data_IF_499217577682
#
_entry.id   IF_499217577682
#
_cell.length_a   1.000
_cell.length_b   1.000
_cell.length_c   1.000
_cell.angle_alpha   90.00
_cell.angle_beta   90.00
_cell.angle_gamma   90.00
#
_symmetry.space_group_name_H-M   'P 1'
#
loop_
_entity.id
_entity.type
_entity.pdbx_description
1 polymer ?
#
# COMPACT_ATOMS: atom_id res chain seq x y z
N UNK A 1 -2.32 36.83 71.57
CA UNK A 1 -2.65 35.09 71.07
C UNK A 1 -2.87 35.35 69.83
N UNK A 2 -1.93 35.27 69.33
CA UNK A 2 -1.20 35.81 67.50
C UNK A 2 -2.29 34.28 66.98
N UNK A 3 -3.34 34.61 66.36
CA UNK A 3 -3.87 33.13 65.38
C UNK A 3 -3.29 32.99 64.35
N UNK A 4 -2.05 31.85 64.05
CA UNK A 4 -1.55 31.96 62.79
C UNK A 4 -2.54 31.03 61.81
N UNK A 5 -2.61 31.60 60.64
CA UNK A 5 -3.56 31.45 59.90
C UNK A 5 -2.56 29.93 58.58
N UNK A 6 -2.54 29.00 58.77
CA UNK A 6 -1.91 28.21 57.81
C UNK A 6 -3.05 28.02 56.98
N UNK A 7 -2.40 28.92 55.73
CA UNK A 7 -2.99 28.77 54.20
C UNK A 7 -2.21 27.43 53.65
N UNK A 8 -2.82 26.18 53.31
CA UNK A 8 -2.60 25.20 52.54
C UNK A 8 -2.98 25.39 51.44
N UNK A 9 -2.29 25.79 50.35
CA UNK A 9 -1.83 25.36 48.74
C UNK A 9 -1.78 24.42 48.95
N UNK A 10 -3.24 23.82 48.19
CA UNK A 10 -2.93 22.89 47.74
C UNK A 10 -2.36 22.51 46.02
N UNK A 11 -0.85 22.34 45.98
CA UNK A 11 -0.76 22.11 44.90
C UNK A 11 -1.47 21.03 43.60
N UNK A 12 -1.98 21.70 43.06
CA UNK A 12 -2.90 20.98 41.55
C UNK A 12 -1.90 20.84 41.06
N UNK A 13 -1.27 19.38 41.22
CA UNK A 13 -0.35 18.66 39.62
C UNK A 13 -1.19 18.32 38.50
N UNK A 14 -0.76 19.22 37.68
CA UNK A 14 -1.74 19.33 36.60
C UNK A 14 -0.65 18.22 35.83
N UNK A 15 -1.59 16.87 36.52
CA UNK A 15 -0.69 16.14 35.26
C UNK A 15 -1.00 15.95 33.61
N UNK A 16 -0.31 16.56 33.00
CA UNK A 16 -0.13 16.63 31.78
C UNK A 16 0.02 15.21 31.07
N UNK A 17 -1.54 14.72 31.02
CA UNK A 17 -1.33 13.65 29.90
C UNK A 17 -1.04 14.28 28.80
N UNK A 18 -0.01 14.19 27.95
CA UNK A 18 0.61 14.43 26.30
C UNK A 18 -0.09 13.01 26.00
N UNK A 19 -1.23 13.69 25.03
CA UNK A 19 -1.72 12.46 24.41
C UNK A 19 -0.69 11.44 23.35
N UNK A 20 -0.27 10.46 23.45
CA UNK A 20 0.28 9.82 22.85
C UNK A 20 0.05 9.49 21.33
N UNK A 21 0.51 9.58 20.25
CA UNK A 21 0.42 9.25 19.16
C UNK A 21 1.26 8.27 18.58
N UNK A 22 0.88 7.61 17.41
CA UNK A 22 1.40 6.37 16.85
C UNK A 22 1.31 6.38 15.48
N UNK A 23 2.72 6.71 15.13
CA UNK A 23 2.84 6.28 13.39
C UNK A 23 2.93 5.07 13.26
N UNK A 24 2.77 4.10 12.51
CA UNK A 24 2.34 2.72 12.13
C UNK A 24 2.17 2.79 10.66
N UNK A 25 3.79 2.67 9.81
CA UNK A 25 3.41 2.11 8.06
C UNK A 25 3.55 1.40 8.25
N UNK A 26 2.84 0.84 7.04
CA UNK A 26 2.87 -0.65 6.57
C UNK A 26 3.03 -0.60 4.86
N UNK A 27 4.19 -1.40 4.58
CA UNK A 27 4.38 -1.38 2.59
C UNK A 27 3.85 -2.90 2.70
N UNK A 28 3.14 -3.23 1.64
CA UNK A 28 3.26 -4.39 0.75
C UNK A 28 4.78 -4.58 -0.28
N UNK A 29 5.08 -6.09 -0.54
CA UNK A 29 5.51 -5.67 -1.49
C UNK A 29 5.19 -5.56 -3.15
N UNK A 30 5.65 -4.54 -3.59
CA UNK A 30 4.61 -4.54 -4.54
C UNK A 30 5.57 -4.68 -6.37
N UNK A 31 5.09 -5.25 -7.35
CA UNK A 31 5.11 -5.50 -8.02
C UNK A 31 5.52 -4.49 -9.44
N UNK A 32 6.74 -4.57 -9.92
CA UNK A 32 6.83 -3.47 -10.98
C UNK A 32 7.38 -2.57 -10.56
N UNK A 33 7.91 -2.54 -9.18
CA UNK A 33 8.30 -1.37 -8.58
C UNK A 33 6.98 -0.64 -7.82
N UNK A 34 6.17 -0.64 -8.16
CA UNK A 34 5.08 -0.19 -7.45
C UNK A 34 4.73 -0.95 -6.20
N UNK A 35 4.31 -0.12 -5.27
CA UNK A 35 4.29 -0.25 -3.59
C UNK A 35 3.19 0.24 -3.20
N UNK A 36 2.69 -0.33 -2.25
CA UNK A 36 1.22 0.04 -1.77
C UNK A 36 1.90 0.31 -0.06
N UNK A 37 1.34 1.82 -0.05
CA UNK A 37 1.59 1.94 1.81
C UNK A 37 0.18 2.40 2.40
N UNK A 38 0.20 2.05 3.57
CA UNK A 38 -1.10 2.03 4.29
C UNK A 38 -1.04 2.63 5.78
N UNK A 39 -1.28 3.26 6.20
CA UNK A 39 -1.36 3.62 7.47
C UNK A 39 -2.19 3.69 8.45
N UNK A 40 -1.96 2.99 9.49
CA UNK A 40 -2.42 1.82 10.43
C UNK A 40 -2.63 3.03 11.92
N UNK A 41 -1.77 3.92 11.86
CA UNK A 41 -1.56 4.98 12.89
C UNK A 41 -2.96 4.99 13.99
N UNK A 42 -2.95 5.76 15.09
CA UNK A 42 -3.60 5.61 16.50
C UNK A 42 -2.68 6.46 16.81
N UNK A 43 -4.64 7.40 17.66
CA UNK A 43 -4.01 8.34 18.92
C UNK A 43 -4.66 7.64 20.12
N UNK A 44 -4.16 7.69 21.37
CA UNK A 44 -4.74 7.30 22.63
C UNK A 44 -5.46 7.46 23.22
N UNK A 45 -6.45 6.91 24.08
CA UNK A 45 -8.07 7.55 24.28
C UNK A 45 -8.14 8.25 25.22
N UNK A 46 -8.50 9.34 25.27
CA UNK A 46 -8.39 10.77 25.99
C UNK A 46 -8.64 11.67 25.29
N UNK A 47 -8.30 12.03 23.85
CA UNK A 47 -8.31 12.84 22.80
C UNK A 47 -9.87 13.00 22.67
N UNK A 48 -9.85 14.83 21.87
CA UNK A 48 -11.60 14.81 21.75
C UNK A 48 -11.73 14.34 20.15
N UNK A 49 -12.94 14.01 20.14
CA UNK A 49 -13.75 13.40 19.07
C UNK A 49 -13.22 14.01 17.61
N UNK A 50 -13.02 15.52 18.11
CA UNK A 50 -13.11 16.42 17.07
C UNK A 50 -11.79 16.82 16.77
N UNK A 51 -10.94 15.94 16.39
CA UNK A 51 -9.56 15.93 15.73
C UNK A 51 -9.88 15.84 13.91
N UNK A 52 -8.54 16.06 13.54
CA UNK A 52 -8.08 16.30 11.69
C UNK A 52 -6.63 15.75 12.07
N UNK A 53 -6.73 14.81 11.04
CA UNK A 53 -5.14 13.79 10.83
C UNK A 53 -4.63 14.33 9.44
N UNK A 54 -3.76 14.93 9.20
CA UNK A 54 -2.69 14.63 7.75
C UNK A 54 -1.89 13.59 8.04
N UNK A 55 -0.99 13.45 6.89
CA UNK A 55 0.12 12.62 6.60
C UNK A 55 0.76 13.10 6.17
N UNK A 56 2.09 12.55 6.05
CA UNK A 56 3.22 12.90 5.20
C UNK A 56 4.34 11.80 4.65
N UNK A 57 4.02 11.23 3.77
CA UNK A 57 4.99 10.07 3.44
C UNK A 57 6.51 10.83 2.60
N UNK A 58 7.25 9.90 2.86
CA UNK A 58 8.72 10.20 2.37
C UNK A 58 9.02 8.74 1.93
N UNK A 59 9.61 8.65 0.65
CA UNK A 59 9.28 7.34 0.06
C UNK A 59 10.88 6.65 -0.19
N UNK A 60 12.05 8.02 0.37
CA UNK A 60 13.33 7.63 0.42
C UNK A 60 14.06 7.49 -0.99
N UNK A 61 13.19 7.97 -2.04
CA UNK A 61 13.69 8.67 -3.10
C UNK A 61 13.90 9.84 -3.67
N UNK A 62 13.14 10.60 -2.43
CA UNK A 62 13.45 11.87 -2.69
C UNK A 62 11.73 12.39 -3.17
N UNK A 63 11.01 11.23 -3.10
CA UNK A 63 9.66 12.16 -3.66
C UNK A 63 8.81 11.72 -2.19
N UNK A 64 7.42 12.73 -2.17
CA UNK A 64 6.53 12.27 -1.32
C UNK A 64 4.81 12.36 -1.19
N UNK A 65 4.26 12.00 -0.50
CA UNK A 65 2.76 11.89 -0.57
C UNK A 65 2.36 12.50 0.56
N UNK A 66 0.71 13.03 0.29
CA UNK A 66 -0.19 13.64 1.64
C UNK A 66 -1.28 12.73 1.82
N UNK A 67 -1.38 11.63 0.57
CA UNK A 67 -2.39 10.71 0.87
C UNK A 67 -2.36 9.61 2.37
N UNK A 68 -3.33 9.29 3.01
CA UNK A 68 -3.47 8.16 3.68
C UNK A 68 -2.79 6.62 3.29
N UNK A 69 -3.23 6.67 2.48
CA UNK A 69 -2.64 5.04 1.67
C UNK A 69 -2.69 5.43 0.37
N UNK A 70 -1.60 6.03 -0.14
CA UNK A 70 -0.59 6.25 -1.27
C UNK A 70 0.02 5.00 -1.77
N UNK A 71 0.01 5.43 -3.42
CA UNK A 71 0.49 4.34 -4.27
C UNK A 71 1.95 4.84 -4.56
N UNK A 72 3.14 4.18 -4.86
CA UNK A 72 4.01 4.71 -5.20
C UNK A 72 5.36 3.81 -6.20
N UNK A 73 5.11 4.50 -7.04
CA UNK A 73 6.43 3.52 -8.28
C UNK A 73 7.57 4.01 -7.85
N UNK A 74 8.81 3.65 -7.81
CA UNK A 74 9.72 3.49 -7.50
C UNK A 74 10.89 3.40 -9.24
N UNK A 75 11.01 4.28 -10.11
CA UNK A 75 11.69 4.77 -11.29
C UNK A 75 12.93 4.04 -10.90
N UNK A 76 13.91 4.76 -11.13
CA UNK A 76 14.81 4.86 -11.28
C UNK A 76 15.72 4.78 -9.67
N UNK A 77 16.29 3.76 -9.31
CA UNK A 77 17.08 3.46 -8.09
C UNK A 77 18.16 3.72 -8.42
N UNK A 78 19.21 4.26 -9.15
CA UNK A 78 20.69 4.24 -9.31
C UNK A 78 21.36 5.04 -8.09
N UNK A 79 20.01 5.86 -7.82
CA UNK A 79 20.74 6.89 -6.64
C UNK A 79 20.03 6.76 -5.14
N UNK A 80 19.53 5.48 -5.08
CA UNK A 80 19.09 4.85 -4.08
C UNK A 80 19.33 3.88 -2.73
N UNK A 81 19.68 4.58 -1.83
CA UNK A 81 20.32 3.96 -0.93
C UNK A 81 19.89 2.74 -0.41
N UNK A 82 20.44 1.67 -0.25
CA UNK A 82 19.68 0.29 0.28
C UNK A 82 20.17 -0.05 1.76
N UNK A 83 19.15 -0.46 3.03
CA UNK A 83 18.20 -0.78 2.43
C UNK A 83 16.92 0.47 2.34
N UNK A 84 15.89 -0.05 1.59
CA UNK A 84 14.67 1.52 1.40
C UNK A 84 14.17 1.38 2.67
N UNK A 85 13.64 3.06 3.29
CA UNK A 85 13.31 2.78 4.06
C UNK A 85 11.78 4.09 3.79
N UNK A 86 10.49 4.05 3.76
CA UNK A 86 9.55 5.24 3.71
C UNK A 86 9.59 5.39 4.89
N UNK A 87 8.88 6.65 4.93
CA UNK A 87 8.83 6.95 6.38
C UNK A 87 7.72 7.80 6.57
N UNK A 88 6.44 7.79 7.70
CA UNK A 88 5.20 8.26 7.52
C UNK A 88 5.12 9.28 8.69
N UNK A 89 5.00 10.62 8.69
CA UNK A 89 4.92 11.22 9.38
C UNK A 89 3.32 11.59 9.66
N UNK A 90 2.22 11.48 10.90
CA UNK A 90 1.18 11.87 11.09
C UNK A 90 0.82 12.60 12.03
N UNK A 91 0.11 13.82 11.83
CA UNK A 91 0.01 14.65 12.84
C UNK A 91 -1.61 15.02 12.80
N UNK A 92 -2.06 14.98 14.18
CA UNK A 92 -3.16 14.94 14.55
C UNK A 92 -3.75 16.15 16.01
N UNK A 93 -4.73 16.92 15.13
CA UNK A 93 -4.83 18.49 15.31
C UNK A 93 -5.81 18.56 16.04
N UNK A 94 -6.55 18.87 17.36
CA UNK A 94 -7.71 18.69 17.95
C UNK A 94 -8.06 20.46 18.03
N UNK A 95 -8.70 20.80 16.80
CA UNK A 95 -9.08 22.24 16.76
C UNK A 95 -10.08 22.58 17.86
N UNK A 96 -10.35 22.01 19.13
CA UNK A 96 -11.29 22.44 20.70
C UNK A 96 -9.99 23.36 21.70
N UNK A 97 -9.03 22.37 21.37
CA UNK A 97 -8.06 22.15 22.85
C UNK A 97 -6.40 23.10 22.33
N UNK A 98 -6.76 23.26 20.64
CA UNK A 98 -5.31 23.91 19.94
C UNK A 98 -4.07 22.92 20.31
N UNK A 99 -4.21 21.45 20.78
CA UNK A 99 -3.27 20.74 20.27
C UNK A 99 -2.88 20.14 19.46
N UNK A 100 -1.80 19.58 19.59
CA UNK A 100 -1.75 18.68 18.03
C UNK A 100 -0.13 17.56 18.89
N UNK A 101 -0.31 16.31 18.00
CA UNK A 101 0.19 15.36 18.52
C UNK A 101 1.13 14.72 16.90
N UNK A 102 2.52 14.67 17.15
CA UNK A 102 3.16 14.56 15.75
C UNK A 102 3.72 13.19 16.02
N UNK A 103 3.86 11.69 15.17
CA UNK A 103 4.66 11.23 15.63
C UNK A 103 5.20 10.53 13.89
N UNK A 104 6.56 9.56 13.75
CA UNK A 104 7.30 9.50 12.80
C UNK A 104 7.48 8.10 12.78
N UNK A 105 7.21 7.54 12.12
CA UNK A 105 7.92 5.76 12.14
C UNK A 105 8.29 5.46 10.45
N UNK A 106 9.02 4.57 10.70
CA UNK A 106 9.18 4.01 9.41
C UNK A 106 9.19 2.39 9.04
N UNK A 107 8.99 2.05 7.73
CA UNK A 107 9.00 0.74 7.04
C UNK A 107 9.98 0.35 5.74
N UNK A 108 10.42 -0.49 6.04
CA UNK A 108 11.40 -0.93 5.26
C UNK A 108 10.65 -1.65 3.80
N UNK A 109 11.24 -0.99 2.44
CA UNK A 109 10.64 -1.01 1.65
C UNK A 109 11.32 -1.99 0.70
N UNK A 110 10.28 -3.26 0.48
CA UNK A 110 10.88 -4.36 -0.85
C UNK A 110 10.41 -4.25 -2.09
N UNK A 111 11.71 -3.60 -2.97
CA UNK A 111 11.41 -3.79 -4.43
C UNK A 111 11.71 -4.91 -5.09
N UNK A 112 10.61 -5.27 -5.74
CA UNK A 112 10.72 -6.41 -6.62
C UNK A 112 11.02 -6.22 -8.18
N UNK A 113 12.60 -5.57 -8.43
CA UNK A 113 13.41 -6.17 -9.34
C UNK A 113 12.55 -6.57 -10.77
N UNK A 114 12.31 -7.95 -11.02
CA UNK A 114 12.08 -8.53 -11.70
C UNK A 114 10.42 -9.22 -11.55
N UNK A 115 9.20 -8.39 -12.16
CA UNK A 115 8.04 -9.21 -11.52
C UNK A 115 7.86 -10.66 -12.81
N UNK A 116 8.84 -10.62 -13.86
CA UNK A 116 8.26 -11.37 -14.22
C UNK A 116 8.23 -13.02 -13.47
N UNK A 117 8.92 -13.37 -12.21
CA UNK A 117 9.35 -14.50 -12.07
C UNK A 117 8.28 -15.25 -11.27
N UNK A 118 7.48 -13.96 -10.96
CA UNK A 118 6.52 -14.76 -10.10
C UNK A 118 4.51 -14.38 -10.11
N UNK A 119 4.43 -14.65 -11.76
CA UNK A 119 3.37 -14.87 -12.66
C UNK A 119 3.27 -16.16 -13.13
N UNK A 120 1.82 -16.51 -12.90
CA UNK A 120 1.12 -17.51 -13.56
C UNK A 120 -0.26 -17.54 -14.19
N UNK A 121 0.08 -17.93 -15.65
CA UNK A 121 -1.34 -17.91 -16.40
C UNK A 121 -1.53 -19.49 -16.84
N UNK A 122 -3.05 -19.52 -16.01
CA UNK A 122 -3.72 -20.94 -16.36
C UNK A 122 -4.87 -20.41 -16.88
N UNK A 123 -5.06 -21.66 -17.76
CA UNK A 123 -6.14 -21.61 -18.96
C UNK A 123 -7.19 -22.63 -18.19
N UNK A 124 -8.76 -22.29 -17.80
CA UNK A 124 -9.59 -22.78 -17.64
C UNK A 124 -10.55 -22.78 -18.29
N UNK A 125 -11.55 -23.99 -18.45
CA UNK A 125 -12.43 -24.69 -19.52
C UNK A 125 -14.13 -24.08 -18.77
N UNK A 126 -14.70 -24.03 -19.24
CA UNK A 126 -16.06 -23.72 -19.13
C UNK A 126 -17.11 -24.05 -20.10
N UNK A 127 -17.10 -25.08 -20.51
CA UNK A 127 -18.29 -25.86 -22.06
C UNK A 127 -17.07 -25.23 -23.02
N UNK A 128 -17.97 -24.52 -24.01
CA UNK A 128 -16.63 -24.04 -25.12
C UNK A 128 -16.16 -22.95 -24.71
N UNK A 129 -16.18 -22.37 -23.73
CA UNK A 129 -15.46 -21.49 -23.36
C UNK A 129 -13.68 -21.46 -22.74
N UNK A 130 -13.15 -20.83 -23.12
CA UNK A 130 -11.65 -21.01 -22.75
C UNK A 130 -11.29 -19.23 -21.80
N UNK A 131 -10.69 -19.64 -20.28
CA UNK A 131 -10.52 -18.16 -20.13
C UNK A 131 -8.98 -18.47 -19.26
N UNK A 132 -8.57 -17.01 -20.08
CA UNK A 132 -6.72 -17.30 -19.92
C UNK A 132 -6.78 -16.11 -17.87
N UNK A 133 -6.53 -17.21 -17.43
CA UNK A 133 -6.44 -16.69 -16.14
C UNK A 133 -5.49 -16.35 -15.41
N UNK A 134 -4.83 -15.36 -15.38
CA UNK A 134 -3.40 -14.75 -15.03
C UNK A 134 -3.95 -14.04 -12.93
N UNK A 135 -2.76 -15.31 -12.41
CA UNK A 135 -2.42 -14.88 -10.85
C UNK A 135 -0.93 -14.25 -10.97
N UNK A 136 -1.00 -13.35 -10.00
CA UNK A 136 0.40 -12.80 -9.51
C UNK A 136 0.39 -13.28 -8.21
N UNK A 137 1.58 -14.15 -8.13
CA UNK A 137 1.66 -14.86 -6.80
C UNK A 137 3.06 -13.83 -5.64
N UNK A 138 2.25 -12.49 -5.80
CA UNK A 138 2.94 -12.08 -4.89
C UNK A 138 1.97 -11.48 -3.86
N UNK A 139 1.86 -11.51 -2.21
CA UNK A 139 1.34 -11.62 -1.38
C UNK A 139 0.95 -10.05 -1.26
N UNK A 140 0.48 -9.04 -2.22
CA UNK A 140 0.32 -7.83 -2.46
C UNK A 140 -1.22 -7.67 -2.62
N UNK A 141 -1.84 -7.07 -1.29
CA UNK A 141 -3.45 -6.53 -1.35
C UNK A 141 -3.07 -5.66 -2.37
N UNK A 142 -4.28 -5.70 -3.23
CA UNK A 142 -4.57 -5.25 -4.51
C UNK A 142 -5.31 -3.11 -4.40
N UNK A 143 -4.18 -2.72 -3.25
CA UNK A 143 -4.66 -1.44 -2.69
C UNK A 143 -4.43 -0.20 -3.81
N UNK A 144 -3.52 -0.58 -4.79
CA UNK A 144 -3.25 0.60 -5.92
C UNK A 144 -3.71 -0.05 -7.38
N UNK A 145 -4.78 0.11 -7.46
CA UNK A 145 -5.41 -0.71 -8.76
C UNK A 145 -4.56 0.14 -10.23
N UNK A 146 -3.45 -0.32 -10.55
CA UNK A 146 -2.71 -0.05 -11.31
C UNK A 146 -4.22 -1.24 -12.58
N UNK A 147 -4.96 -0.20 -13.61
CA UNK A 147 -5.30 -0.90 -14.27
C UNK A 147 -4.14 -1.60 -15.64
N UNK A 148 -3.62 -2.71 -14.76
CA UNK A 148 -2.57 -3.44 -16.07
C UNK A 148 -3.86 -3.61 -17.00
N UNK A 149 -3.50 -3.08 -18.49
CA UNK A 149 -3.97 -3.38 -19.75
C UNK A 149 -3.25 -4.28 -19.95
N UNK A 150 -3.45 -5.57 -19.46
CA UNK A 150 -2.85 -7.04 -19.73
C UNK A 150 -3.58 -7.40 -21.29
N UNK A 151 -2.47 -7.82 -22.54
CA UNK A 151 -3.06 -8.10 -23.52
C UNK A 151 -3.10 -9.96 -23.88
N UNK A 152 -4.13 -9.94 -24.37
CA UNK A 152 -3.98 -11.16 -24.68
C UNK A 152 -4.06 -11.74 -25.63
N UNK A 153 -2.95 -13.06 -26.64
CA UNK A 153 -3.27 -13.45 -28.02
C UNK A 153 -3.26 -14.75 -27.80
N UNK A 154 -4.39 -15.13 -28.88
CA UNK A 154 -4.75 -16.77 -28.62
C UNK A 154 -4.26 -17.02 -30.41
N UNK A 155 -3.83 -18.35 -30.09
CA UNK A 155 -3.22 -19.36 -31.01
C UNK A 155 -4.66 -19.33 -32.42
N UNK A 156 -5.62 -19.00 -32.26
CA UNK A 156 -6.93 -18.86 -33.34
C UNK A 156 -6.66 -17.25 -33.68
N UNK A 157 -5.75 -16.62 -32.94
CA UNK A 157 -5.72 -14.60 -33.75
C UNK A 157 -6.92 -14.16 -32.22
N UNK A 158 -7.65 -14.68 -31.62
CA UNK A 158 -8.13 -13.82 -30.39
C UNK A 158 -7.55 -12.89 -29.45
N UNK A 159 -8.38 -11.89 -29.30
CA UNK A 159 -7.29 -10.89 -28.16
C UNK A 159 -8.19 -10.58 -27.13
N UNK A 160 -9.26 -11.27 -26.56
CA UNK A 160 -10.08 -11.42 -25.30
C UNK A 160 -9.85 -12.31 -24.21
N UNK A 161 -9.42 -11.93 -23.29
CA UNK A 161 -9.14 -12.59 -21.90
C UNK A 161 -9.99 -14.25 -22.21
N UNK A 162 -11.05 -14.08 -22.40
CA UNK A 162 -12.35 -15.72 -22.66
C UNK A 162 -12.61 -15.59 -24.20
N UNK A 163 -12.05 -16.85 -24.55
CA UNK A 163 -12.51 -17.34 -26.04
C UNK A 163 -13.44 -17.88 -26.35
N UNK A 164 -14.13 -18.61 -27.18
CA UNK A 164 -15.09 -19.64 -27.49
C UNK A 164 -14.90 -20.28 -28.65
N UNK A 165 -14.89 -21.71 -28.12
CA UNK A 165 -14.17 -23.07 -29.21
C UNK A 165 -14.98 -23.71 -29.51
N UNK A 166 -15.46 -23.81 -30.95
CA UNK A 166 -15.93 -24.60 -31.40
C UNK A 166 -15.59 -26.32 -32.05
N UNK A 167 -14.26 -26.13 -32.28
CA UNK A 167 -13.48 -27.70 -32.45
C UNK A 167 -12.47 -27.97 -31.23
N UNK A 168 -12.08 -29.03 -30.79
CA UNK A 168 -11.47 -29.74 -30.13
C UNK A 168 -10.07 -29.61 -31.05
N UNK A 169 -9.29 -29.21 -29.75
CA UNK A 169 -7.52 -28.78 -30.51
C UNK A 169 -7.01 -28.19 -29.08
N UNK A 170 -5.99 -27.79 -29.43
CA UNK A 170 -5.00 -27.41 -28.93
C UNK A 170 -4.79 -25.66 -28.73
N UNK A 171 -5.18 -24.72 -28.20
CA UNK A 171 -5.28 -23.27 -27.37
C UNK A 171 -4.54 -23.06 -26.99
N UNK A 172 -3.96 -22.20 -27.61
CA UNK A 172 -2.53 -21.53 -26.71
C UNK A 172 -3.14 -19.92 -26.24
N UNK A 173 -2.76 -19.65 -24.99
CA UNK A 173 -2.85 -17.88 -24.74
C UNK A 173 -1.21 -17.44 -24.49
N UNK A 174 -1.40 -16.28 -25.01
CA UNK A 174 0.40 -15.50 -24.72
C UNK A 174 -0.92 -14.49 -24.37
N UNK A 175 0.20 -14.13 -22.68
CA UNK A 175 -0.48 -12.72 -22.05
C UNK A 175 0.72 -11.95 -22.10
N UNK A 176 0.62 -10.42 -22.76
CA UNK A 176 1.18 -9.60 -22.16
C UNK A 176 1.35 -8.59 -21.43
N UNK A 177 1.98 -8.37 -19.92
CA UNK A 177 1.27 -7.57 -19.23
C UNK A 177 2.26 -6.02 -19.43
N UNK A 178 1.42 -5.13 -18.55
CA UNK A 178 2.03 -3.65 -19.22
C UNK A 178 3.08 -3.27 -18.20
N UNK A 179 3.81 -4.35 -17.87
CA UNK A 179 4.99 -4.11 -17.19
C UNK A 179 6.19 -5.05 -18.36
N UNK A 180 5.83 -5.23 -19.22
CA UNK A 180 6.60 -6.57 -20.61
C UNK A 180 6.46 -7.60 -20.15
N UNK A 181 6.04 -8.13 -19.18
CA UNK A 181 6.13 -9.99 -19.20
C UNK A 181 5.27 -10.52 -20.24
N UNK A 182 5.78 -11.80 -20.54
CA UNK A 182 5.48 -12.16 -21.44
C UNK A 182 5.14 -13.82 -20.88
N UNK A 183 4.00 -14.11 -20.66
CA UNK A 183 3.38 -15.80 -20.34
C UNK A 183 2.46 -16.19 -21.74
N UNK A 184 3.27 -17.71 -21.41
CA UNK A 184 2.14 -18.82 -22.04
C UNK A 184 2.09 -19.83 -21.28
N UNK A 185 0.54 -20.32 -22.18
CA UNK A 185 -0.23 -21.49 -21.30
C UNK A 185 -1.20 -22.01 -22.60
N UNK A 186 -0.77 -23.20 -22.45
CA UNK A 186 -1.64 -24.08 -22.89
C UNK A 186 -2.54 -25.13 -22.35
N UNK A 187 -3.68 -25.05 -23.35
CA UNK A 187 -5.18 -26.20 -23.27
C UNK A 187 -5.24 -27.07 -24.44
N UNK A 188 -5.57 -28.10 -24.10
CA UNK A 188 -5.27 -29.95 -25.20
C UNK A 188 -6.34 -30.61 -24.47
#
# INVERSE_FOLDING_TARGET
MKKLILTLFTAIAFINVQAQCNSNPISDNGASGTVNFSDSSSVTPGWSTNYSVSYLWAFGDGTTSTQQNPCHTYGDLSNVSFPLYATLTVTYFDSTTINYCIDTDSVQVYILMNPCVYGDLQISASGANLSANWTYNIGGSSGCANNYLDTYLWSNGDTTQTISVNSPGTYTCTVTTSTGCVYTSTYA
#
